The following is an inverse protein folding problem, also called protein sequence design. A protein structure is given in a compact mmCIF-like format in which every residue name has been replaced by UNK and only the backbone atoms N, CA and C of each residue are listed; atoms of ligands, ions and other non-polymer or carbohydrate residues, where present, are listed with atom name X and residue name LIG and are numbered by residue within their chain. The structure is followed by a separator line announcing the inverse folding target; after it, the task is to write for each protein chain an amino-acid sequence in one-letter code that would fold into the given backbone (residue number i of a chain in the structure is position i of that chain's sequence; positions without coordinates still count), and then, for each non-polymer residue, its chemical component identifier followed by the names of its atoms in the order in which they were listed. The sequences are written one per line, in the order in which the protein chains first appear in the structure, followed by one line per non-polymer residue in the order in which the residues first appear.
data_IF_629860927931
#
_entry.id   IF_629860927931
#
_cell.length_a   1.000
_cell.length_b   1.000
_cell.length_c   1.000
_cell.angle_alpha   90.00
_cell.angle_beta   90.00
_cell.angle_gamma   90.00
#
_symmetry.space_group_name_H-M   'P 1'
#
loop_
_entity.id
_entity.type
_entity.pdbx_description
1 polymer ?
#
# COMPACT_ATOMS: atom_id res chain seq x y z
N UNK A 1 -6.77 17.79 -7.91
CA UNK A 1 -6.36 17.99 -6.97
C UNK A 1 -5.05 18.16 -8.21
N UNK A 2 -4.04 19.58 -7.52
CA UNK A 2 -2.86 19.99 -8.04
C UNK A 2 -2.02 19.06 -8.15
N UNK A 3 -1.19 19.12 -9.32
CA UNK A 3 0.27 17.89 -9.59
C UNK A 3 0.71 18.89 -8.70
N UNK A 4 1.78 17.52 -7.69
CA UNK A 4 3.23 18.30 -6.95
C UNK A 4 3.80 17.57 -6.81
N UNK A 5 5.24 18.46 -6.91
CA UNK A 5 6.79 18.17 -8.09
C UNK A 5 7.27 17.17 -6.96
N UNK A 6 7.67 16.05 -7.36
CA UNK A 6 7.61 14.66 -6.74
C UNK A 6 9.59 14.87 -6.27
N UNK A 7 10.65 15.53 -6.76
CA UNK A 7 11.42 16.15 -6.72
C UNK A 7 11.67 16.83 -5.66
N UNK A 8 10.92 17.88 -5.33
CA UNK A 8 10.59 18.87 -4.30
C UNK A 8 10.42 18.12 -3.01
N UNK A 9 9.30 16.66 -3.03
CA UNK A 9 8.46 15.92 -1.53
C UNK A 9 9.60 15.27 -1.55
N UNK A 10 10.39 14.38 -2.22
CA UNK A 10 11.67 13.68 -2.31
C UNK A 10 12.98 14.51 -1.40
N UNK A 11 13.42 16.14 -1.69
CA UNK A 11 14.01 16.91 -0.78
C UNK A 11 13.59 17.40 1.00
N UNK A 12 12.03 17.21 0.89
CA UNK A 12 11.61 17.76 2.20
C UNK A 12 11.70 16.36 3.13
N UNK A 13 11.75 14.86 2.53
CA UNK A 13 11.60 14.06 2.86
C UNK A 13 12.83 13.45 3.60
N UNK A 14 14.05 14.01 2.85
CA UNK A 14 15.33 13.67 3.22
C UNK A 14 15.33 14.92 4.58
N UNK A 15 15.05 16.30 4.58
CA UNK A 15 15.28 17.16 5.61
C UNK A 15 14.86 16.89 6.66
N UNK A 16 13.37 15.89 6.58
CA UNK A 16 12.91 15.56 7.33
C UNK A 16 13.33 14.10 8.11
N UNK A 17 14.05 12.96 7.65
CA UNK A 17 14.58 11.92 8.16
C UNK A 17 15.89 12.84 8.64
N UNK A 18 16.92 13.53 7.89
CA UNK A 18 17.92 14.29 8.26
C UNK A 18 17.82 14.74 10.09
N UNK A 19 16.68 15.97 10.29
CA UNK A 19 16.14 15.95 11.26
C UNK A 19 16.03 15.31 12.21
N UNK A 20 14.86 14.28 11.72
CA UNK A 20 14.46 13.19 13.32
C UNK A 20 15.61 12.02 13.07
N UNK A 21 16.40 11.92 12.46
CA UNK A 21 17.37 10.77 12.82
C UNK A 21 17.41 10.07 14.05
N UNK A 22 16.97 10.83 15.15
CA UNK A 22 17.36 9.97 16.86
C UNK A 22 15.78 8.90 16.55
N UNK A 23 14.98 8.89 15.75
CA UNK A 23 14.10 8.20 15.74
C UNK A 23 14.00 6.82 14.67
N UNK A 24 15.37 6.53 14.07
CA UNK A 24 15.64 5.84 13.16
C UNK A 24 16.56 4.15 14.43
N UNK A 25 15.87 3.12 14.28
CA UNK A 25 16.57 2.07 15.12
C UNK A 25 17.77 1.58 14.80
N UNK A 26 18.50 1.31 15.65
CA UNK A 26 20.31 0.95 14.82
C UNK A 26 20.15 -0.81 14.76
N UNK A 27 19.11 -1.51 15.02
CA UNK A 27 18.82 -2.49 15.31
C UNK A 27 18.91 -3.30 13.56
N UNK A 28 19.59 -4.27 13.42
CA UNK A 28 19.53 -4.79 12.24
C UNK A 28 18.04 -5.56 11.75
N UNK A 29 17.47 -5.29 10.72
CA UNK A 29 15.87 -5.49 10.12
C UNK A 29 14.90 -4.40 10.98
N UNK A 30 15.24 -3.00 11.52
CA UNK A 30 14.25 -2.19 11.71
C UNK A 30 14.54 -1.23 10.89
N UNK A 31 13.90 -0.27 11.03
CA UNK A 31 13.58 0.74 10.00
C UNK A 31 12.69 2.24 10.64
N UNK A 32 12.94 3.11 10.20
CA UNK A 32 12.08 4.18 10.34
C UNK A 32 10.87 4.26 8.99
N UNK A 33 9.73 3.45 9.48
CA UNK A 33 8.39 3.60 7.93
C UNK A 33 7.94 5.10 7.95
N UNK A 34 7.85 5.84 6.49
CA UNK A 34 7.83 6.51 6.22
C UNK A 34 6.41 6.74 5.55
N UNK A 35 5.23 7.62 5.80
CA UNK A 35 3.96 7.28 5.24
C UNK A 35 3.39 8.92 4.99
N UNK A 36 4.51 9.30 3.56
CA UNK A 36 3.59 10.54 2.78
C UNK A 36 2.52 10.57 2.30
N UNK A 37 1.46 11.25 2.90
CA UNK A 37 0.15 11.07 2.66
C UNK A 37 -0.33 12.26 2.13
N UNK A 38 -1.25 12.62 1.40
CA UNK A 38 -1.97 13.73 0.58
C UNK A 38 -3.46 13.76 0.81
N UNK A 39 -4.38 14.43 1.20
CA UNK A 39 -5.70 14.38 0.92
C UNK A 39 -6.09 16.04 1.10
N UNK A 40 -7.53 15.91 0.18
CA UNK A 40 -8.35 17.40 -0.09
C UNK A 40 -8.77 17.52 1.65
N UNK A 41 -8.86 18.82 1.29
CA UNK A 41 -8.88 19.24 2.69
C UNK A 41 -10.36 21.01 1.84
N UNK A 42 -10.82 20.61 0.95
CA UNK A 42 -11.60 21.54 0.83
C UNK A 42 -12.63 20.80 1.82
N UNK A 43 -13.42 22.70 2.45
CA UNK A 43 -14.73 22.46 3.29
C UNK A 43 -15.74 22.50 2.31
N UNK A 44 -16.77 21.50 2.22
CA UNK A 44 -18.07 22.37 1.59
C UNK A 44 -19.32 22.58 2.50
N UNK A 45 -19.83 23.56 1.44
CA UNK A 45 -20.23 24.48 2.21
C UNK A 45 -21.67 23.93 2.11
N UNK A 46 -22.61 23.54 2.96
CA UNK A 46 -23.94 22.93 3.34
C UNK A 46 -24.63 22.83 1.98
N UNK A 47 -24.78 23.68 0.57
CA UNK A 47 -25.02 23.68 -0.65
C UNK A 47 -24.26 23.59 -1.45
N UNK A 48 -23.39 23.24 -1.50
CA UNK A 48 -21.99 22.74 -2.91
C UNK A 48 -21.05 21.44 -1.75
N UNK A 49 -21.34 20.84 -1.02
CA UNK A 49 -20.98 19.41 -0.88
C UNK A 49 -21.48 18.73 -1.78
N UNK A 50 -21.80 18.30 -2.03
CA UNK A 50 -23.11 17.30 -3.48
C UNK A 50 -22.23 16.97 -4.38
N UNK A 51 -21.54 18.18 -4.74
CA UNK A 51 -20.33 17.80 -6.06
C UNK A 51 -19.14 17.10 -6.26
N UNK A 52 -19.30 16.56 -7.47
CA UNK A 52 -17.91 15.45 -7.38
C UNK A 52 -16.62 16.40 -7.97
N UNK A 53 -16.40 17.70 -7.68
CA UNK A 53 -15.26 18.29 -8.10
C UNK A 53 -14.03 18.05 -7.71
N UNK A 54 -13.30 18.37 -8.28
CA UNK A 54 -11.79 18.11 -8.50
C UNK A 54 -11.30 19.55 -6.90
N UNK A 55 -11.26 18.89 -5.90
CA UNK A 55 -10.31 19.80 -4.55
C UNK A 55 -9.67 20.67 -5.36
N UNK A 56 -9.82 22.06 -4.38
CA UNK A 56 -8.80 23.09 -4.86
C UNK A 56 -7.99 23.49 -3.58
N UNK A 57 -7.74 22.64 -2.39
CA UNK A 57 -7.25 22.61 -1.34
C UNK A 57 -6.91 20.91 -0.84
N UNK A 58 -5.34 21.37 -0.96
CA UNK A 58 -5.16 19.91 0.07
C UNK A 58 -4.19 20.42 0.82
N UNK A 59 -3.55 19.11 1.73
CA UNK A 59 -2.92 18.92 2.41
C UNK A 59 -1.46 17.64 2.15
N UNK A 60 -0.77 17.69 2.59
CA UNK A 60 0.52 16.93 2.32
C UNK A 60 0.91 16.78 3.85
N UNK A 61 1.05 15.70 3.92
CA UNK A 61 1.87 15.91 5.53
C UNK A 61 2.52 14.25 5.46
N UNK A 62 3.70 13.94 6.32
CA UNK A 62 4.32 12.76 6.65
C UNK A 62 4.29 12.27 7.95
N UNK A 63 3.78 10.76 8.37
CA UNK A 63 3.88 10.49 9.06
C UNK A 63 5.21 9.40 9.75
N UNK A 64 5.83 9.66 10.26
CA UNK A 64 6.93 8.45 11.22
C UNK A 64 6.48 7.84 11.88
N UNK A 65 7.51 6.33 11.55
CA UNK A 65 6.71 5.42 12.51
C UNK A 65 8.29 4.60 13.22
N UNK A 66 8.91 4.06 13.96
CA UNK A 66 9.90 3.37 14.14
C UNK A 66 9.22 1.98 13.44
N UNK A 67 9.88 1.03 13.58
CA UNK A 67 9.14 -0.56 12.86
C UNK A 67 10.66 -1.16 13.11
N UNK A 68 10.00 -2.72 13.45
CA UNK A 68 10.93 -3.71 13.46
C UNK A 68 10.70 -4.73 12.32
N UNK A 69 11.50 -6.33 11.93
CA UNK A 69 11.34 -6.85 11.40
C UNK A 69 9.86 -7.59 11.30
N UNK A 70 9.19 -7.34 10.02
CA UNK A 70 7.72 -7.78 10.01
C UNK A 70 7.44 -9.48 10.06
N UNK A 71 8.49 -10.29 9.47
CA UNK A 71 8.93 -11.62 10.00
C UNK A 71 10.20 -11.82 10.70
N UNK A 72 10.01 -12.47 11.94
CA UNK A 72 11.39 -12.74 13.06
C UNK A 72 12.37 -13.74 12.32
N UNK A 73 11.66 -14.51 11.68
CA UNK A 73 12.40 -16.23 10.73
C UNK A 73 11.55 -16.24 9.41
N UNK A 74 12.02 -16.50 8.18
CA UNK A 74 11.06 -16.48 7.17
C UNK A 74 9.87 -17.65 7.49
N UNK A 75 8.60 -17.18 7.67
CA UNK A 75 7.10 -17.91 7.75
C UNK A 75 6.47 -18.03 6.60
N UNK A 76 6.28 -19.37 6.00
CA UNK A 76 5.45 -19.50 5.08
C UNK A 76 3.89 -18.79 5.32
N UNK A 77 2.88 -18.00 4.94
CA UNK A 77 1.78 -17.72 5.14
C UNK A 77 0.96 -18.48 4.16
N UNK A 78 -0.66 -18.89 4.52
CA UNK A 78 -1.47 -19.77 4.06
C UNK A 78 -2.40 -18.49 3.38
N UNK A 79 -2.13 -18.44 2.04
CA UNK A 79 -3.22 -17.58 1.29
C UNK A 79 -4.48 -18.13 1.21
N UNK A 80 -5.27 -17.01 1.20
CA UNK A 80 -7.21 -17.19 0.85
C UNK A 80 -7.30 -16.84 -0.08
N UNK A 81 -7.62 -17.83 -1.51
CA UNK A 81 -8.46 -17.53 -2.78
C UNK A 81 -9.62 -17.41 -2.35
N UNK A 82 -10.50 -16.02 -2.85
CA UNK A 82 -11.62 -16.20 -3.07
C UNK A 82 -12.17 -15.40 -4.34
N UNK A 83 -12.91 -15.97 -5.16
CA UNK A 83 -13.60 -15.36 -6.66
C UNK A 83 -14.35 -14.18 -6.41
N UNK A 84 -15.23 -14.02 -5.37
CA UNK A 84 -16.03 -13.50 -5.11
C UNK A 84 -15.88 -12.01 -4.91
N UNK A 85 -14.87 -11.71 -4.42
CA UNK A 85 -14.40 -10.59 -4.27
C UNK A 85 -13.25 -9.60 -5.12
N UNK A 86 -13.29 -8.92 -5.47
CA UNK A 86 -12.26 -8.31 -7.00
C UNK A 86 -12.19 -6.86 -6.00
N UNK A 87 -10.50 -7.26 -6.13
CA UNK A 87 -9.56 -5.92 -5.48
C UNK A 87 -9.45 -4.52 -6.33
N UNK A 88 -9.08 -5.16 -8.03
CA UNK A 88 -8.54 -3.76 -8.48
C UNK A 88 -9.49 -4.80 -9.75
N UNK A 89 -9.94 -3.65 -10.92
CA UNK A 89 -10.62 -4.74 -12.44
C UNK A 89 -10.09 -3.79 -13.70
N UNK A 90 -9.69 -4.18 -14.56
CA UNK A 90 -9.42 -3.03 -16.00
C UNK A 90 -10.17 -2.11 -15.85
N UNK A 91 -9.49 -0.83 -15.60
CA UNK A 91 -9.64 0.71 -16.06
C UNK A 91 -10.54 1.33 -14.53
N UNK A 92 -10.10 0.57 -13.77
CA UNK A 92 -9.97 0.97 -12.24
C UNK A 92 -9.22 1.35 -11.61
N UNK A 93 -8.51 1.85 -10.66
CA UNK A 93 -7.68 2.75 -9.86
C UNK A 93 -6.64 1.60 -9.18
N UNK A 94 -7.09 0.19 -9.61
CA UNK A 94 -6.20 -0.68 -8.84
C UNK A 94 -4.33 -0.32 -8.82
N UNK A 95 -4.23 0.34 -10.00
CA UNK A 95 -2.96 0.56 -10.12
C UNK A 95 -2.30 1.78 -9.25
N UNK A 96 -3.03 2.43 -8.36
CA UNK A 96 -2.58 3.86 -7.90
C UNK A 96 -2.79 3.05 -6.08
N UNK A 97 -1.98 3.87 -5.27
CA UNK A 97 -2.12 3.92 -3.77
C UNK A 97 -2.71 4.88 -3.45
N UNK A 98 -4.67 5.23 -3.87
CA UNK A 98 -5.48 5.26 -3.09
C UNK A 98 -5.95 4.70 -1.90
N UNK A 99 -6.16 5.10 -1.32
CA UNK A 99 -7.16 4.74 0.63
C UNK A 99 -8.45 4.44 -0.48
N UNK A 100 -9.22 3.95 -1.14
CA UNK A 100 -10.72 3.70 -1.25
C UNK A 100 -9.97 1.69 -2.24
N UNK A 101 -9.12 1.61 -2.42
CA UNK A 101 -8.26 0.76 -2.85
C UNK A 101 -8.31 -0.67 -1.39
N UNK A 102 -7.88 -0.05 -0.68
CA UNK A 102 -7.50 -0.83 0.80
C UNK A 102 -8.82 -1.22 1.44
N UNK A 103 -9.74 -0.55 1.60
CA UNK A 103 -11.63 -0.24 2.39
C UNK A 103 -12.19 -2.03 2.32
N UNK A 104 -11.83 -2.03 0.51
CA UNK A 104 -13.10 -3.53 -0.30
C UNK A 104 -12.04 -4.55 0.69
N UNK A 105 -10.72 -4.61 0.96
CA UNK A 105 -9.91 -5.66 1.66
C UNK A 105 -10.00 -6.29 2.51
N UNK A 106 -10.70 -5.49 3.51
CA UNK A 106 -11.28 -6.02 5.17
C UNK A 106 -11.83 -7.09 5.49
N UNK A 107 -12.83 -6.89 4.36
CA UNK A 107 -14.04 -8.54 4.36
C UNK A 107 -13.67 -9.34 4.01
N UNK A 108 -12.69 -10.02 2.77
CA UNK A 108 -12.11 -11.14 3.06
C UNK A 108 -10.85 -11.43 3.99
N UNK A 109 -10.12 -10.26 4.35
CA UNK A 109 -9.55 -10.47 5.52
C UNK A 109 -10.12 -10.61 6.90
N UNK A 110 -11.42 -10.60 7.22
CA UNK A 110 -12.59 -10.91 8.48
C UNK A 110 -13.09 -12.35 8.10
N UNK A 111 -13.35 -12.37 6.97
CA UNK A 111 -13.60 -14.08 6.30
C UNK A 111 -12.45 -15.07 6.47
N UNK A 112 -11.42 -14.65 6.36
CA UNK A 112 -10.23 -15.48 6.44
C UNK A 112 -10.12 -15.49 7.78
N UNK A 113 -10.11 -14.61 9.17
CA UNK A 113 -9.65 -14.56 10.16
C UNK A 113 -11.18 -15.51 10.79
N UNK A 114 -12.32 -15.36 10.44
CA UNK A 114 -13.36 -16.34 11.18
C UNK A 114 -13.26 -18.12 10.46
N UNK A 115 -12.48 -17.97 9.30
CA UNK A 115 -12.91 -19.27 9.00
C UNK A 115 -10.96 -20.03 9.40
N UNK A 116 -10.25 -19.39 9.50
CA UNK A 116 -9.21 -19.94 9.57
C UNK A 116 -8.63 -19.99 10.78
N UNK A 117 -9.01 -19.13 11.74
CA UNK A 117 -8.60 -18.29 13.48
C UNK A 117 -7.18 -17.97 13.14
N UNK A 118 -6.51 -17.42 11.96
CA UNK A 118 -5.34 -17.03 11.45
C UNK A 118 -5.54 -15.69 11.69
N UNK A 119 -4.29 -15.15 11.89
CA UNK A 119 -4.36 -13.68 11.83
C UNK A 119 -3.56 -13.49 9.77
N UNK A 120 -4.61 -12.72 9.42
CA UNK A 120 -4.57 -12.13 7.97
C UNK A 120 -3.42 -11.97 7.73
N UNK A 121 -2.49 -12.74 7.31
CA UNK A 121 -1.03 -12.15 6.75
C UNK A 121 -1.25 -12.23 5.29
N UNK A 122 -1.83 -11.50 4.69
CA UNK A 122 -2.21 -11.94 2.76
C UNK A 122 -1.24 -11.38 2.41
N UNK A 123 -0.90 -11.88 1.12
CA UNK A 123 -0.97 -11.21 0.02
C UNK A 123 -1.90 -9.97 -0.55
N UNK A 124 -2.47 -9.28 0.35
CA UNK A 124 -3.54 -8.59 0.18
C UNK A 124 -3.36 -6.73 -0.54
N UNK A 125 -1.99 -6.85 0.47
CA UNK A 125 -1.07 -5.15 -0.17
C UNK A 125 0.63 -5.27 -0.83
N UNK A 126 0.75 -6.51 -1.00
CA UNK A 126 2.10 -7.44 -1.21
C UNK A 126 1.59 -7.36 -3.20
N UNK A 127 2.79 -7.42 -3.53
CA UNK A 127 3.31 -8.39 -5.01
C UNK A 127 3.03 -9.40 -5.03
N UNK A 128 2.52 -10.63 -6.02
CA UNK A 128 2.34 -11.72 -6.13
C UNK A 128 3.64 -12.22 -7.15
N UNK A 129 4.80 -13.12 -6.80
CA UNK A 129 5.58 -13.57 -7.83
C UNK A 129 5.66 -14.80 -7.56
N UNK A 130 5.75 -15.90 -8.66
CA UNK A 130 6.23 -17.16 -8.65
C UNK A 130 7.11 -17.60 -9.69
N UNK A 131 8.15 -18.58 -8.60
CA UNK A 131 9.21 -19.01 -9.60
C UNK A 131 8.80 -20.78 -9.72
N UNK A 132 8.56 -20.72 -10.99
CA UNK A 132 8.33 -22.37 -11.82
C UNK A 132 9.62 -22.72 -12.75
N UNK A 133 9.86 -23.57 -12.30
CA UNK A 133 10.87 -24.43 -13.59
C UNK A 133 10.34 -24.77 -14.89
N UNK A 134 11.28 -24.19 -16.00
CA UNK A 134 9.77 -24.25 -17.00
C UNK A 134 10.64 -25.53 -17.72
N UNK A 135 9.53 -26.44 -18.40
CA UNK A 135 9.89 -27.26 -18.97
C UNK A 135 10.50 -27.48 -20.37
N UNK A 136 10.93 -26.29 -21.00
CA UNK A 136 12.16 -26.00 -21.87
C UNK A 136 13.50 -26.21 -21.27
N UNK A 137 13.78 -25.78 -19.70
CA UNK A 137 14.82 -25.21 -19.48
C UNK A 137 15.66 -24.07 -19.69
N UNK A 138 14.24 -23.04 -19.76
CA UNK A 138 14.99 -21.86 -20.49
C UNK A 138 14.89 -20.60 -19.27
N UNK A 139 15.94 -19.92 -19.20
CA UNK A 139 16.31 -18.56 -18.23
C UNK A 139 15.28 -17.77 -18.26
N UNK A 140 14.39 -17.57 -19.45
CA UNK A 140 13.88 -16.13 -20.00
C UNK A 140 12.76 -15.69 -19.05
N UNK A 141 11.73 -15.06 -19.35
CA UNK A 141 10.45 -14.55 -18.78
C UNK A 141 9.64 -15.13 -18.95
N UNK A 142 8.94 -15.40 -18.02
CA UNK A 142 7.19 -16.28 -18.50
C UNK A 142 6.72 -15.59 -19.22
N UNK A 143 6.09 -15.70 -20.22
CA UNK A 143 5.03 -14.86 -20.97
C UNK A 143 3.68 -15.71 -20.65
N UNK A 144 2.64 -14.21 -19.34
CA UNK A 144 1.42 -15.17 -19.22
C UNK A 144 0.54 -14.78 -19.94
N UNK A 145 0.13 -16.17 -21.21
CA UNK A 145 -0.82 -15.80 -21.81
C UNK A 145 -2.20 -14.71 -21.30
N UNK A 146 -2.25 -13.61 -21.91
CA UNK A 146 -3.86 -13.01 -21.44
C UNK A 146 -4.95 -13.83 -21.77
#
# INVERSE_FOLDING_TARGET
MQPIDGDVVLELIKCLVNLEKRWIPKESGYSLYLRPTVIATRLGSWNESMIYEASDYAMLYVLASPTGPYFEVLKPVSLLAVSENVRAWPGGTGGHKVAGNYSPGSYPSALLQRRLRTNPLAAGAMNFFVVVKRDDGGTGEFQLNK
#
